data_IF_018001737035
#
_entry.id   IF_018001737035
#
_cell.length_a   1.000
_cell.length_b   1.000
_cell.length_c   1.000
_cell.angle_alpha   90.00
_cell.angle_beta   90.00
_cell.angle_gamma   90.00
#
_symmetry.space_group_name_H-M   'P 1'
#
loop_
_entity.id
_entity.type
_entity.pdbx_description
1 polymer ?
#
# COMPACT_ATOMS: atom_id res chain seq x y z
N UNK A 1 -11.49 -18.39 -8.93
CA UNK A 1 -10.50 -19.15 -7.83
C UNK A 1 -8.95 -18.41 -8.46
N UNK A 2 -7.97 -18.27 -7.38
CA UNK A 2 -6.91 -17.43 -7.84
C UNK A 2 -6.04 -18.27 -8.45
N UNK A 3 -5.35 -17.88 -9.27
CA UNK A 3 -4.17 -18.92 -9.90
C UNK A 3 -3.60 -19.09 -9.23
N UNK A 4 -2.05 -19.90 -8.79
CA UNK A 4 -1.45 -20.63 -8.16
C UNK A 4 -0.12 -19.58 -8.46
N UNK A 5 -0.05 -18.71 -9.06
CA UNK A 5 0.74 -17.89 -9.56
C UNK A 5 0.58 -16.60 -8.96
N UNK A 6 -0.59 -16.09 -8.11
CA UNK A 6 -1.27 -14.92 -7.62
C UNK A 6 -0.62 -15.38 -6.45
N UNK A 7 -0.07 -16.21 -5.52
CA UNK A 7 0.39 -16.37 -4.40
C UNK A 7 2.05 -16.34 -4.26
N UNK A 8 2.90 -15.77 -4.96
CA UNK A 8 3.82 -15.50 -5.19
C UNK A 8 3.85 -13.84 -6.15
N UNK A 9 4.88 -13.23 -5.40
CA UNK A 9 5.42 -12.15 -5.94
C UNK A 9 6.84 -12.24 -6.38
N UNK A 10 7.54 -11.61 -7.29
CA UNK A 10 8.55 -11.55 -8.00
C UNK A 10 8.53 -9.84 -8.42
N UNK A 11 9.72 -9.33 -7.01
CA UNK A 11 9.83 -7.63 -6.67
C UNK A 11 10.64 -6.91 -6.86
N UNK A 12 11.29 -6.21 -7.85
CA UNK A 12 12.40 -5.44 -7.92
C UNK A 12 12.46 -3.84 -7.02
N UNK A 13 13.22 -3.57 -6.42
CA UNK A 13 13.26 -2.11 -6.05
C UNK A 13 14.44 -1.28 -6.02
N UNK A 14 14.10 -0.19 -6.49
CA UNK A 14 15.09 0.79 -6.42
C UNK A 14 14.47 2.10 -5.74
N UNK A 15 15.94 2.89 -5.09
CA UNK A 15 15.22 4.39 -4.15
C UNK A 15 15.48 5.47 -5.27
N UNK A 16 14.19 5.72 -5.30
CA UNK A 16 14.00 7.10 -5.84
C UNK A 16 14.09 8.13 -5.18
N UNK A 17 14.83 9.31 -5.69
CA UNK A 17 14.86 10.81 -4.68
C UNK A 17 13.98 11.60 -4.86
N UNK A 18 13.28 11.58 -5.92
CA UNK A 18 12.28 12.67 -6.57
C UNK A 18 11.61 12.03 -7.90
N UNK A 19 10.21 12.51 -8.16
CA UNK A 19 9.48 11.71 -9.17
C UNK A 19 10.17 12.48 -10.22
N UNK A 20 10.67 12.12 -11.17
CA UNK A 20 10.87 12.91 -12.34
C UNK A 20 9.68 13.24 -13.21
N UNK A 21 9.90 14.82 -13.75
CA UNK A 21 8.34 15.35 -14.24
C UNK A 21 7.79 14.67 -15.32
N UNK A 22 9.08 14.10 -16.20
CA UNK A 22 9.07 13.62 -17.27
C UNK A 22 8.02 12.17 -17.48
N UNK A 23 7.89 11.78 -16.00
CA UNK A 23 7.22 10.45 -16.10
C UNK A 23 5.99 10.45 -15.11
N UNK A 24 5.67 11.87 -15.15
CA UNK A 24 4.29 12.16 -14.45
C UNK A 24 3.19 12.74 -15.20
N UNK A 25 2.23 11.80 -15.14
CA UNK A 25 1.29 11.80 -16.17
C UNK A 25 0.03 12.63 -15.80
N UNK A 26 0.22 13.32 -14.65
CA UNK A 26 -0.61 14.12 -13.88
C UNK A 26 -1.73 13.69 -13.13
N UNK A 27 -1.79 12.28 -13.26
CA UNK A 27 -2.61 11.73 -12.18
C UNK A 27 -2.56 11.41 -10.94
N UNK A 28 -3.32 11.76 -9.88
CA UNK A 28 -3.61 12.00 -8.49
C UNK A 28 -3.11 10.45 -8.16
N UNK A 29 -1.86 10.97 -7.23
CA UNK A 29 -1.58 9.54 -6.50
C UNK A 29 -2.71 8.61 -6.12
N UNK A 30 -2.22 7.57 -5.92
CA UNK A 30 -3.18 6.84 -4.83
C UNK A 30 -2.83 7.08 -3.31
N UNK A 31 -3.68 7.58 -2.27
CA UNK A 31 -3.45 7.73 -1.01
C UNK A 31 -3.52 6.04 -0.47
N UNK A 32 -2.74 5.34 0.43
CA UNK A 32 -2.90 4.83 0.87
C UNK A 32 -2.20 4.71 2.31
N UNK A 33 -2.91 3.89 3.31
CA UNK A 33 -2.93 4.14 4.81
C UNK A 33 -3.00 2.62 5.48
N UNK A 34 -1.93 2.48 6.23
CA UNK A 34 -1.71 0.86 6.36
C UNK A 34 -1.03 0.66 8.09
N UNK A 35 -1.40 -0.65 8.47
CA UNK A 35 -0.66 -1.09 9.43
C UNK A 35 -0.63 -2.28 9.23
N UNK A 36 1.35 -3.22 9.96
CA UNK A 36 1.00 -4.32 10.28
C UNK A 36 1.30 -4.94 11.98
N UNK A 37 0.50 -5.97 11.34
CA UNK A 37 0.01 -7.11 12.48
C UNK A 37 0.85 -7.49 13.07
N UNK A 38 1.88 -8.69 11.96
CA UNK A 38 2.70 -9.04 12.61
C UNK A 38 3.83 -9.28 11.56
N UNK A 39 4.87 -9.17 12.28
CA UNK A 39 6.26 -8.38 11.72
C UNK A 39 7.18 -9.36 12.21
N UNK A 40 7.17 -10.46 12.29
CA UNK A 40 8.24 -11.72 12.45
C UNK A 40 8.65 -13.03 11.80
N UNK A 41 9.53 -13.37 11.78
CA UNK A 41 9.48 -14.51 11.43
C UNK A 41 10.09 -14.64 9.67
N UNK A 42 10.42 -13.32 9.43
CA UNK A 42 9.94 -13.19 7.92
C UNK A 42 8.28 -13.09 7.43
N UNK A 43 7.70 -12.99 8.27
CA UNK A 43 5.68 -13.09 7.88
C UNK A 43 5.40 -11.90 8.45
N UNK A 44 5.17 -11.35 7.37
CA UNK A 44 4.45 -10.30 7.64
C UNK A 44 2.69 -10.08 7.48
N UNK A 45 1.71 -9.46 8.46
CA UNK A 45 0.21 -9.17 8.32
C UNK A 45 0.01 -7.79 8.38
N UNK A 46 -0.45 -7.40 7.18
CA UNK A 46 -0.97 -5.96 6.88
C UNK A 46 -2.36 -5.50 6.44
N UNK A 47 -2.67 -4.62 7.03
CA UNK A 47 -4.11 -4.30 6.76
C UNK A 47 -4.16 -2.72 6.18
N UNK A 48 -4.51 -2.56 4.80
CA UNK A 48 -4.15 -1.52 3.83
C UNK A 48 -5.82 -0.59 3.71
N UNK A 49 -5.96 0.48 3.64
CA UNK A 49 -7.29 1.78 3.02
C UNK A 49 -6.16 2.10 1.68
N UNK A 50 -7.36 1.95 0.98
CA UNK A 50 -6.74 2.61 -0.45
C UNK A 50 -7.81 3.89 -0.92
N UNK A 51 -7.78 4.84 -1.35
CA UNK A 51 -7.97 5.83 -2.09
C UNK A 51 -7.63 6.65 -2.89
N UNK A 52 -8.53 6.53 -4.35
CA UNK A 52 -8.33 7.05 -5.49
C UNK A 52 -8.69 8.84 -5.51
N UNK A 53 -9.11 9.06 -5.21
CA UNK A 53 -10.23 9.80 -4.73
C UNK A 53 -9.52 11.59 -3.93
N UNK A 54 -8.65 11.46 -2.78
CA UNK A 54 -8.34 12.21 -2.08
C UNK A 54 -7.04 12.34 -1.87
N UNK A 55 -6.72 13.59 -1.46
CA UNK A 55 -4.58 14.01 -2.10
C UNK A 55 -4.52 14.49 -0.72
N UNK A 56 -3.32 14.23 0.08
CA UNK A 56 -2.92 14.56 0.88
C UNK A 56 -1.71 14.77 0.37
N UNK A 57 -1.05 16.56 0.91
CA UNK A 57 0.23 16.49 1.33
C UNK A 57 1.27 15.96 2.19
N UNK A 58 2.44 15.16 1.78
CA UNK A 58 3.18 14.42 2.81
C UNK A 58 3.84 15.23 3.32
N UNK A 59 3.67 16.03 4.17
CA UNK A 59 4.85 16.22 5.11
C UNK A 59 5.39 15.97 6.68
N UNK A 60 5.99 15.94 7.43
CA UNK A 60 6.55 15.16 8.63
C UNK A 60 5.47 15.47 10.00
N UNK A 61 4.82 16.14 9.54
CA UNK A 61 3.37 16.75 10.66
C UNK A 61 1.88 15.72 10.02
N UNK A 62 2.09 15.05 9.66
CA UNK A 62 0.95 14.17 8.93
C UNK A 62 0.98 13.18 9.93
N UNK A 63 -0.79 13.43 10.43
CA UNK A 63 -1.34 12.44 11.19
C UNK A 63 -1.89 11.30 10.56
N UNK A 64 -1.25 10.19 10.49
CA UNK A 64 -2.10 8.78 9.78
C UNK A 64 -3.60 8.62 10.54
N UNK A 65 -3.57 8.86 11.21
CA UNK A 65 -5.01 8.13 11.78
C UNK A 65 -5.48 9.72 12.04
N UNK A 66 -5.42 10.70 11.80
CA UNK A 66 -6.40 11.75 11.85
C UNK A 66 -6.52 11.80 10.37
N UNK A 67 -6.17 11.95 9.70
CA UNK A 67 -6.26 11.99 7.83
C UNK A 67 -7.25 10.51 7.55
N UNK A 68 -7.23 8.90 8.44
CA UNK A 68 -8.12 8.12 8.29
C UNK A 68 -9.28 8.60 9.02
N UNK A 69 -9.68 9.48 9.57
CA UNK A 69 -10.75 9.70 10.64
C UNK A 69 -11.52 10.54 9.87
N UNK A 70 -10.76 11.74 9.30
CA UNK A 70 -11.40 13.27 8.33
C UNK A 70 -11.77 11.99 6.71
N UNK A 71 -11.34 11.18 6.58
CA UNK A 71 -11.74 10.71 4.92
C UNK A 71 -11.84 9.34 5.03
N UNK A 72 -12.56 8.82 6.40
CA UNK A 72 -12.97 7.76 6.30
C UNK A 72 -14.57 7.32 5.20
N UNK A 73 -14.78 7.89 4.21
CA UNK A 73 -15.81 7.60 3.74
C UNK A 73 -15.39 7.61 2.02
N UNK A 74 -14.05 8.17 1.73
CA UNK A 74 -13.28 8.37 1.21
C UNK A 74 -12.68 7.26 0.46
N UNK A 75 -12.27 6.13 1.19
CA UNK A 75 -11.32 4.62 1.08
C UNK A 75 -12.40 3.77 0.12
N UNK A 76 -12.26 3.67 -0.89
CA UNK A 76 -12.86 2.66 -1.91
C UNK A 76 -12.46 0.98 -1.56
N UNK A 77 -11.39 1.00 -1.34
CA UNK A 77 -10.76 -0.60 -1.34
C UNK A 77 -9.88 -0.80 0.02
N UNK A 78 -10.07 -1.80 0.23
CA UNK A 78 -9.05 -2.36 1.69
C UNK A 78 -8.59 -3.94 1.35
N UNK A 79 -7.48 -3.97 1.61
CA UNK A 79 -7.24 -5.55 1.60
C UNK A 79 -5.98 -5.41 3.27
N UNK A 80 -6.38 -7.00 3.23
CA UNK A 80 -5.21 -7.83 4.38
C UNK A 80 -4.70 -8.60 2.97
N UNK A 81 -2.84 -8.35 3.93
CA UNK A 81 -2.28 -9.32 2.91
C UNK A 81 -0.96 -9.53 3.93
N UNK A 82 -0.93 -10.72 3.50
CA UNK A 82 0.07 -11.85 4.11
C UNK A 82 1.37 -12.14 3.39
N UNK A 83 2.50 -11.90 3.82
CA UNK A 83 3.55 -12.32 2.97
C UNK A 83 4.26 -13.09 4.00
N UNK A 84 5.08 -13.96 3.14
CA UNK A 84 6.03 -14.79 3.87
C UNK A 84 7.61 -14.62 3.35
N UNK A 85 8.13 -15.45 3.93
CA UNK A 85 9.99 -15.30 3.34
C UNK A 85 10.32 -15.27 2.34
N UNK A 86 11.09 -14.73 1.84
CA UNK A 86 11.85 -14.48 0.09
C UNK A 86 13.21 -15.65 -0.23
N UNK A 87 12.38 -16.45 -0.39
CA UNK A 87 13.59 -17.20 -1.15
C UNK A 87 13.90 -17.02 -2.83
N UNK A 88 15.07 -16.49 -2.70
CA UNK A 88 15.80 -16.84 -4.52
C UNK A 88 14.86 -15.71 -5.18
N UNK A 89 14.62 -14.66 -4.29
CA UNK A 89 14.01 -13.11 -5.26
C UNK A 89 12.56 -13.63 -4.81
N UNK A 90 11.97 -14.76 -4.88
CA UNK A 90 10.46 -15.25 -4.79
C UNK A 90 9.35 -14.89 -3.52
N UNK A 91 8.86 -14.44 -3.49
CA UNK A 91 8.13 -14.08 -2.04
C UNK A 91 6.77 -14.53 -2.20
N UNK A 92 6.37 -15.70 -1.36
CA UNK A 92 4.95 -15.79 -0.64
C UNK A 92 3.80 -14.58 -0.20
N UNK A 93 3.04 -14.95 -1.19
CA UNK A 93 1.86 -13.20 -0.54
C UNK A 93 0.55 -13.85 -1.11
N UNK A 94 -0.37 -13.79 0.48
CA UNK A 94 -1.61 -13.95 -0.48
C UNK A 94 -2.02 -12.38 0.03
N UNK A 95 -2.99 -12.02 -0.85
CA UNK A 95 -3.69 -10.79 -0.71
C UNK A 95 -5.44 -11.13 -0.63
N UNK A 96 -6.14 -10.58 0.01
CA UNK A 96 -7.29 -10.35 0.15
C UNK A 96 -8.44 -9.14 0.80
N UNK A 97 -9.25 -8.38 -0.15
CA UNK A 97 -10.35 -7.78 -0.37
C UNK A 97 -10.99 -7.84 1.01
N UNK A 98 -10.77 -6.68 2.23
CA UNK A 98 -11.80 -6.46 3.18
C UNK A 98 -12.62 -5.53 3.15
N UNK A 99 -13.98 -5.60 3.70
CA UNK A 99 -14.62 -4.31 4.34
C UNK A 99 -13.56 -3.15 4.47
N UNK A 100 -13.75 -1.69 4.14
CA UNK A 100 -13.21 -0.92 4.80
C UNK A 100 -13.56 0.28 5.69
N UNK A 101 -14.58 -0.74 6.23
CA UNK A 101 -14.82 0.22 7.71
C UNK A 101 -14.53 -0.88 8.72
N UNK A 102 -14.26 -1.88 8.74
CA UNK A 102 -13.11 -2.72 9.23
C UNK A 102 -12.19 -2.74 9.23
N UNK A 103 -11.36 -2.46 7.80
CA UNK A 103 -9.64 -2.29 7.58
C UNK A 103 -9.53 -1.07 8.55
N UNK A 104 -10.71 0.19 8.84
CA UNK A 104 -10.14 1.43 9.31
C UNK A 104 -9.96 0.94 10.68
N UNK A 105 -11.08 0.27 11.56
CA UNK A 105 -10.62 0.19 12.74
C UNK A 105 -9.28 -0.86 12.93
N UNK A 106 -9.21 -1.92 12.19
CA UNK A 106 -8.35 -3.21 12.35
C UNK A 106 -6.27 -1.87 12.23
N UNK A 107 -6.50 -0.76 10.99
CA UNK A 107 -5.49 0.07 11.43
C UNK A 107 -5.15 0.43 12.30
N UNK A 108 -6.13 1.61 13.05
CA UNK A 108 -6.05 2.32 14.48
C UNK A 108 -6.07 1.14 15.26
N UNK A 109 -6.21 0.24 15.46
CA UNK A 109 -5.65 -1.22 16.32
C UNK A 109 -4.15 -2.03 16.19
N UNK A 110 -3.65 -1.87 15.51
CA UNK A 110 -2.62 -2.31 14.72
C UNK A 110 -1.05 -1.67 15.19
N UNK A 111 -0.30 -2.02 14.53
CA UNK A 111 1.09 -1.61 15.01
C UNK A 111 1.21 -0.01 14.52
N UNK A 112 2.67 0.38 14.19
CA UNK A 112 2.47 1.57 13.84
C UNK A 112 1.74 1.87 12.30
N UNK A 113 1.17 2.86 12.49
CA UNK A 113 0.14 3.04 11.15
C UNK A 113 1.03 4.34 10.17
N UNK A 114 1.05 3.75 8.78
CA UNK A 114 1.87 4.72 8.03
C UNK A 114 1.00 5.14 7.19
N UNK A 115 1.18 6.20 6.33
CA UNK A 115 0.47 6.94 5.29
C UNK A 115 1.68 7.37 4.35
N UNK A 116 0.97 6.99 2.94
CA UNK A 116 1.92 7.34 1.84
C UNK A 116 0.96 7.45 0.26
N UNK A 117 1.57 8.18 -0.38
CA UNK A 117 0.96 8.53 -1.56
C UNK A 117 2.20 7.40 -2.95
N UNK A 118 1.28 7.03 -3.72
CA UNK A 118 1.82 6.01 -4.49
C UNK A 118 1.22 6.47 -6.00
N UNK A 119 2.44 6.89 -6.88
CA UNK A 119 2.84 7.22 -7.85
C UNK A 119 2.50 5.81 -9.15
N UNK A 120 1.77 6.08 -10.19
CA UNK A 120 2.23 4.92 -10.88
C UNK A 120 3.05 5.79 -12.30
N UNK A 121 4.32 4.75 -12.36
CA UNK A 121 4.84 5.79 -13.67
C UNK A 121 5.77 4.37 -14.42
N UNK A 122 5.56 5.03 -16.19
CA UNK A 122 5.79 4.33 -16.81
C UNK A 122 7.54 4.66 -17.52
N UNK A 123 8.41 3.81 -17.65
CA UNK A 123 9.30 3.97 -18.33
C UNK A 123 9.57 3.30 -19.83
N UNK A 124 9.44 3.83 -20.75
CA UNK A 124 9.42 2.86 -21.69
C UNK A 124 7.85 2.28 -21.83
N UNK A 125 7.85 0.83 -21.83
CA UNK A 125 6.78 -0.23 -21.41
C UNK A 125 6.79 -0.74 -20.46
N UNK A 126 7.84 -0.30 -19.25
CA UNK A 126 7.84 -1.06 -18.08
C UNK A 126 7.02 0.00 -16.75
N UNK A 127 5.98 -0.83 -16.00
CA UNK A 127 5.35 -0.23 -15.05
C UNK A 127 5.81 0.21 -13.72
N UNK A 128 6.30 1.08 -13.15
CA UNK A 128 6.78 1.31 -11.82
C UNK A 128 5.67 2.14 -10.82
N UNK A 129 5.84 1.37 -9.27
CA UNK A 129 5.11 1.92 -8.43
C UNK A 129 6.15 3.17 -7.79
N UNK A 130 5.62 4.28 -7.24
CA UNK A 130 6.63 4.90 -6.56
C UNK A 130 6.18 5.84 -5.36
#
# INVERSE_FOLDING_TARGET
MSEPTDDFEYERRFFCRELPAEYDDGDAPTLIIQSYYVHADNYALRVRLVSRKVHVDMTPDVNPVAVLDEYRDRFSEAYVTVKGPSVGGTRYEVEREIDTRIAAELIKRGGSVIIKNRYSVWIEEDGWSV
#
